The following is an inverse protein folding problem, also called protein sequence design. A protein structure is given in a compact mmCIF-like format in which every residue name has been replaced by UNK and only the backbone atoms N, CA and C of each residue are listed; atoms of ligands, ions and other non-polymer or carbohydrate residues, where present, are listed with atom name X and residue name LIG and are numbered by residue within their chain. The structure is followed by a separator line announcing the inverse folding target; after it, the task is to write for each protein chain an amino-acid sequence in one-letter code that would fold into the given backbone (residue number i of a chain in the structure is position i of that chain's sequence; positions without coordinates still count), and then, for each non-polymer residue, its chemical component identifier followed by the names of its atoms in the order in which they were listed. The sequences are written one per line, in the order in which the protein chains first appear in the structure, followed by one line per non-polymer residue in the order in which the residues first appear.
data_IF_295732544532
#
_entry.id   IF_295732544532
#
_cell.length_a   1.000
_cell.length_b   1.000
_cell.length_c   1.000
_cell.angle_alpha   90.00
_cell.angle_beta   90.00
_cell.angle_gamma   90.00
#
_symmetry.space_group_name_H-M   'P 1'
#
loop_
_entity.id
_entity.type
_entity.pdbx_description
1 polymer ?
#
# COMPACT_ATOMS: atom_id res chain seq x y z
N UNK A 1 -11.94 -6.42 16.78
CA UNK A 1 -10.90 -6.90 18.06
C UNK A 1 -9.90 -6.96 17.70
N UNK A 2 -8.45 -7.07 16.43
CA UNK A 2 -7.52 -7.49 16.03
C UNK A 2 -6.64 -6.35 16.98
N UNK A 3 -5.57 -6.69 17.08
CA UNK A 3 -4.37 -5.63 17.52
C UNK A 3 -3.19 -5.38 16.66
N UNK A 4 -3.33 -5.77 15.38
CA UNK A 4 -2.11 -5.81 14.62
C UNK A 4 -2.52 -6.63 13.21
N UNK A 5 -1.55 -6.16 12.37
CA UNK A 5 -1.65 -7.08 10.93
C UNK A 5 0.12 -6.58 10.29
N UNK A 6 -0.08 -8.07 9.46
CA UNK A 6 1.10 -7.68 8.69
C UNK A 6 1.19 -7.52 7.32
N UNK A 7 1.20 -6.73 7.06
CA UNK A 7 0.67 -5.56 6.28
C UNK A 7 1.84 -5.49 4.81
N UNK A 8 1.19 -6.07 3.68
CA UNK A 8 2.13 -5.57 2.25
C UNK A 8 2.54 -4.13 2.12
N UNK A 9 1.05 -3.45 2.49
CA UNK A 9 0.98 -1.98 1.87
C UNK A 9 2.04 -1.04 2.85
N UNK A 10 2.41 -1.64 3.70
CA UNK A 10 2.80 -0.98 5.12
C UNK A 10 4.30 -0.55 4.37
N UNK A 11 5.18 -1.22 3.64
CA UNK A 11 6.39 -1.64 3.24
C UNK A 11 6.62 0.28 2.20
N UNK A 12 5.29 0.14 1.73
CA UNK A 12 5.43 1.80 0.54
C UNK A 12 4.65 2.90 1.14
N UNK A 13 3.82 2.66 2.02
CA UNK A 13 3.14 4.07 2.44
C UNK A 13 3.04 3.32 4.07
N UNK A 14 4.31 3.57 4.92
CA UNK A 14 4.09 2.89 6.49
C UNK A 14 3.37 4.47 7.33
N UNK A 15 3.87 5.53 7.39
CA UNK A 15 2.73 6.50 8.04
C UNK A 15 1.65 6.15 7.88
N UNK A 16 1.20 6.24 6.40
CA UNK A 16 -0.50 6.18 6.87
C UNK A 16 -0.73 5.08 7.20
N UNK A 17 -0.42 3.60 6.81
CA UNK A 17 -0.53 2.86 7.58
C UNK A 17 -0.83 2.54 9.42
N UNK A 18 0.69 3.67 9.99
CA UNK A 18 0.49 3.43 11.57
C UNK A 18 -0.30 4.57 11.99
N UNK A 19 -0.37 5.43 10.86
CA UNK A 19 -1.71 6.54 11.72
C UNK A 19 -3.10 5.84 11.21
N UNK A 20 -3.57 5.36 10.60
CA UNK A 20 -5.02 4.08 10.43
C UNK A 20 -4.91 3.57 12.02
N UNK A 21 -3.90 2.69 12.13
CA UNK A 21 -3.90 2.12 13.56
C UNK A 21 -3.89 2.75 14.50
N UNK A 22 -3.05 3.54 14.81
CA UNK A 22 -3.68 4.95 15.91
C UNK A 22 -5.24 5.27 15.56
N UNK A 23 -5.87 5.69 14.56
CA UNK A 23 -7.06 6.43 14.63
C UNK A 23 -7.87 5.67 14.78
N UNK A 24 -7.82 4.19 14.17
CA UNK A 24 -8.77 3.40 14.45
C UNK A 24 -9.29 2.25 15.58
N UNK A 25 -8.29 2.42 16.61
CA UNK A 25 -8.55 1.95 17.81
C UNK A 25 -8.80 3.34 18.73
N UNK A 26 -8.93 4.77 18.47
CA UNK A 26 -9.49 5.98 19.16
C UNK A 26 -10.63 5.41 19.23
N UNK A 27 -11.43 6.21 20.50
CA UNK A 27 -12.81 6.24 21.47
C UNK A 27 -13.15 7.68 20.39
N UNK A 28 -12.20 8.32 19.74
CA UNK A 28 -12.68 9.72 19.75
C UNK A 28 -13.66 9.37 18.01
N UNK A 29 -14.69 10.11 18.28
CA UNK A 29 -15.21 10.30 16.46
C UNK A 29 -14.61 11.18 15.62
N UNK A 30 -13.98 12.18 15.79
CA UNK A 30 -12.97 13.14 14.87
C UNK A 30 -11.74 11.69 14.19
N UNK A 31 -11.13 10.94 15.60
CA UNK A 31 -10.47 10.53 15.07
C UNK A 31 -10.97 9.10 14.02
N UNK A 32 -12.07 8.76 14.35
CA UNK A 32 -12.51 7.81 13.64
C UNK A 32 -13.10 7.95 12.57
N UNK A 33 -13.16 9.79 11.66
CA UNK A 33 -13.79 9.85 10.44
C UNK A 33 -12.18 9.85 9.79
N UNK A 34 -10.95 10.28 10.51
CA UNK A 34 -9.92 10.67 10.36
C UNK A 34 -9.45 9.43 9.81
N UNK A 35 -9.43 8.14 10.52
CA UNK A 35 -9.56 6.62 10.09
C UNK A 35 -9.87 6.43 8.90
N UNK A 36 -11.11 6.21 8.57
CA UNK A 36 -12.11 6.31 7.46
C UNK A 36 -11.34 7.05 6.61
N UNK A 37 -10.98 8.28 6.57
CA UNK A 37 -10.51 8.69 5.49
C UNK A 37 -9.15 8.28 4.77
N UNK A 38 -8.14 7.74 5.89
CA UNK A 38 -7.22 7.05 5.34
C UNK A 38 -7.65 5.82 5.03
N UNK A 39 -8.18 4.84 5.15
CA UNK A 39 -8.63 3.93 4.58
C UNK A 39 -9.03 4.09 3.33
N UNK A 40 -10.15 5.28 3.10
CA UNK A 40 -10.24 5.29 1.67
C UNK A 40 -9.66 5.34 0.90
N UNK A 41 -8.23 6.45 1.12
CA UNK A 41 -6.87 6.58 0.12
C UNK A 41 -6.42 4.85 0.17
N UNK A 42 -6.11 4.24 1.24
CA UNK A 42 -5.31 3.24 1.22
C UNK A 42 -5.80 2.33 0.50
N UNK A 43 -7.42 1.66 1.02
CA UNK A 43 -7.70 1.33 -0.74
C UNK A 43 -7.79 0.41 -1.85
N UNK A 44 -7.09 1.25 -2.32
CA UNK A 44 -6.98 1.19 -3.45
C UNK A 44 -5.56 0.83 -3.91
N UNK A 45 -4.57 1.57 -3.03
CA UNK A 45 -3.15 0.87 -2.43
C UNK A 45 -2.90 -0.72 -2.64
N UNK A 46 -4.13 -1.05 -1.14
CA UNK A 46 -4.13 -2.73 -0.92
C UNK A 46 -4.57 -3.33 -2.18
N UNK A 47 -5.55 -2.86 -2.75
CA UNK A 47 -5.80 -4.06 -3.93
C UNK A 47 -4.75 -3.99 -5.23
N UNK A 48 -4.19 -2.79 -5.33
CA UNK A 48 -3.09 -2.41 -6.53
C UNK A 48 -2.04 -3.32 -6.25
N UNK A 49 -2.06 -3.78 -4.99
CA UNK A 49 -0.43 -5.18 -4.27
C UNK A 49 -0.91 -6.49 -4.64
N UNK A 50 -1.89 -6.38 -5.28
CA UNK A 50 -2.44 -7.96 -5.21
C UNK A 50 -2.95 -8.28 -6.80
N UNK A 51 -2.96 -7.54 -7.67
CA UNK A 51 -2.96 -7.47 -9.13
C UNK A 51 -2.25 -8.59 -9.63
N UNK A 52 -1.32 -8.64 -9.07
CA UNK A 52 -0.34 -10.05 -9.81
C UNK A 52 0.46 -10.75 -8.51
N UNK A 53 0.84 -11.48 -8.59
CA UNK A 53 1.56 -12.55 -7.29
C UNK A 53 1.88 -11.71 -6.13
N UNK A 54 1.86 -10.93 -4.82
CA UNK A 54 3.08 -10.76 -3.90
C UNK A 54 3.97 -11.45 -4.09
N UNK A 55 5.36 -10.91 -4.32
CA UNK A 55 5.87 -8.91 -3.64
C UNK A 55 6.21 -8.86 -5.04
N UNK A 56 5.83 -8.96 -6.16
CA UNK A 56 5.94 -8.33 -7.68
C UNK A 56 5.57 -6.96 -7.39
N UNK A 57 3.99 -6.63 -7.26
CA UNK A 57 3.70 -5.36 -7.37
C UNK A 57 4.10 -4.05 -6.45
N UNK A 58 4.19 -5.15 -5.05
CA UNK A 58 4.98 -3.86 -3.85
C UNK A 58 6.35 -3.64 -4.41
N UNK A 59 7.30 -4.99 -4.59
CA UNK A 59 8.44 -4.47 -4.94
C UNK A 59 8.91 -3.27 -6.60
N UNK A 60 7.86 -3.28 -7.39
CA UNK A 60 7.38 -2.72 -7.94
C UNK A 60 7.24 -1.31 -8.02
N UNK A 61 6.05 -0.80 -6.82
CA UNK A 61 5.97 0.08 -5.90
C UNK A 61 6.92 1.03 -5.09
N UNK A 62 7.51 -0.47 -4.59
CA UNK A 62 9.20 0.64 -3.63
C UNK A 62 10.02 1.11 -5.09
N UNK A 63 10.09 0.35 -5.84
CA UNK A 63 11.05 1.04 -6.87
C UNK A 63 10.21 2.12 -7.51
N UNK A 64 9.16 2.46 -7.50
CA UNK A 64 8.73 3.86 -7.90
C UNK A 64 9.71 4.93 -6.52
N UNK A 65 9.20 4.23 -5.86
CA UNK A 65 9.94 5.33 -4.48
C UNK A 65 11.17 5.65 -3.73
N UNK A 66 12.18 4.83 -4.96
CA UNK A 66 13.52 4.80 -5.10
C UNK A 66 14.24 3.97 -3.83
N UNK A 67 13.47 3.06 -3.46
CA UNK A 67 13.88 2.30 -2.08
C UNK A 67 14.51 0.78 -2.25
N UNK A 68 14.46 -0.09 -3.46
CA UNK A 68 14.63 -1.32 -4.22
C UNK A 68 14.83 -1.23 -5.39
N UNK A 69 14.96 -2.07 -6.32
CA UNK A 69 15.25 -2.79 -7.46
C UNK A 69 14.04 -3.42 -7.62
N UNK A 70 12.91 -3.78 -8.42
CA UNK A 70 11.98 -4.59 -8.45
C UNK A 70 12.29 -5.94 -9.36
N UNK A 71 13.31 -6.21 -9.29
CA UNK A 71 13.89 -7.64 -9.08
C UNK A 71 13.10 -8.81 -7.95
N UNK A 72 12.99 -9.68 -8.73
CA UNK A 72 12.43 -11.33 -8.05
C UNK A 72 12.88 -12.34 -8.43
N UNK A 73 12.69 -13.38 -7.77
CA UNK A 73 13.15 -14.57 -8.02
C UNK A 73 12.07 -15.98 -8.70
N UNK A 74 12.59 -16.11 -9.07
CA UNK A 74 11.80 -17.31 -10.19
C UNK A 74 11.29 -18.21 -8.72
N UNK A 75 10.09 -18.73 -9.51
CA UNK A 75 9.39 -18.56 -10.78
C UNK A 75 7.93 -17.02 -10.25
N UNK A 76 8.74 -16.24 -9.69
CA UNK A 76 8.20 -14.79 -9.87
C UNK A 76 8.76 -14.41 -11.15
N UNK A 77 8.12 -13.56 -11.32
CA UNK A 77 8.62 -12.29 -12.23
C UNK A 77 8.14 -10.96 -12.09
N UNK A 78 8.71 -10.16 -12.95
CA UNK A 78 8.45 -8.96 -12.54
C UNK A 78 7.09 -8.67 -13.19
N UNK A 79 6.00 -7.15 -12.59
CA UNK A 79 4.94 -6.74 -13.09
C UNK A 79 4.79 -6.59 -14.72
N UNK A 80 3.44 -7.06 -15.08
CA UNK A 80 3.60 -6.68 -16.66
C UNK A 80 3.26 -4.76 -16.82
N UNK A 81 3.45 -4.53 -18.47
CA UNK A 81 3.10 -2.64 -18.05
C UNK A 81 1.69 -2.48 -17.61
N UNK A 82 0.69 -3.27 -18.00
CA UNK A 82 -0.72 -3.04 -17.26
C UNK A 82 -0.45 -2.65 -16.07
N UNK A 83 -0.26 -3.73 -15.25
CA UNK A 83 0.25 -3.48 -13.92
C UNK A 83 0.79 -2.73 -13.28
N UNK A 84 2.50 -2.31 -14.24
CA UNK A 84 3.03 -0.96 -13.51
C UNK A 84 2.29 0.19 -14.13
N UNK A 85 1.19 0.48 -14.80
CA UNK A 85 0.52 1.75 -15.09
C UNK A 85 -0.59 1.92 -14.00
N UNK A 86 -1.36 0.97 -13.58
CA UNK A 86 -2.20 1.06 -12.35
C UNK A 86 -1.25 1.15 -11.14
N UNK A 87 -0.29 0.41 -10.59
CA UNK A 87 -0.01 0.53 -9.64
C UNK A 87 0.56 2.50 -9.28
N UNK A 88 1.57 2.65 -10.90
CA UNK A 88 1.50 4.12 -10.59
C UNK A 88 0.61 4.98 -10.60
N UNK A 89 -0.98 5.23 -10.96
CA UNK A 89 -1.71 5.73 -11.18
C UNK A 89 -2.42 5.42 -9.63
N UNK A 90 -2.47 4.34 -8.67
CA UNK A 90 -2.44 4.70 -7.91
C UNK A 90 -1.80 4.99 -6.35
N UNK A 91 -0.68 5.28 -6.73
CA UNK A 91 0.38 5.33 -5.71
C UNK A 91 0.13 7.24 -6.23
N UNK A 92 -0.20 7.87 -7.21
CA UNK A 92 -0.11 9.40 -7.90
C UNK A 92 -1.54 9.65 -7.02
N UNK A 93 -2.39 8.78 -7.04
CA UNK A 93 -3.56 9.44 -6.28
C UNK A 93 -3.33 9.28 -4.72
N UNK A 94 -2.47 8.44 -4.07
CA UNK A 94 -2.23 8.16 -2.99
C UNK A 94 -1.31 9.22 -1.94
N UNK A 95 -0.97 10.63 -3.01
CA UNK A 95 0.11 11.21 -3.06
C UNK A 95 1.39 10.70 -2.40
N UNK A 96 1.80 8.99 -2.82
CA UNK A 96 2.81 8.75 -2.11
C UNK A 96 4.12 8.90 -2.76
N UNK A 97 3.79 9.16 -4.41
CA UNK A 97 4.66 9.58 -5.44
C UNK A 97 4.70 11.13 -6.26
#
# INVERSE_FOLDING_TARGET
GGVGAISVTANIAPKLCSDFQKFSISKSDNEQKEAERINNILQPVHNSMFIESNPSPVKYAAKLLNLCSDDVRLPLVKVTETTKETVKKVLISANLI
#
